data_IF_634982621398
#
_entry.id   IF_634982621398
#
_cell.length_a   1.000
_cell.length_b   1.000
_cell.length_c   1.000
_cell.angle_alpha   90.00
_cell.angle_beta   90.00
_cell.angle_gamma   90.00
#
_symmetry.space_group_name_H-M   'P 1'
#
loop_
_entity.id
_entity.type
_entity.pdbx_description
1 polymer ?
#
# COMPACT_ATOMS: atom_id res chain seq x y z
N UNK A 1 -7.13 27.30 7.81
CA UNK A 1 -5.88 27.24 7.07
C UNK A 1 -5.54 26.08 7.16
N UNK A 2 -6.21 25.42 6.18
CA UNK A 2 -5.65 23.65 5.72
C UNK A 2 -4.38 23.64 5.43
N UNK A 3 -3.70 22.89 6.18
CA UNK A 3 -2.09 22.61 6.63
C UNK A 3 -1.63 21.78 4.79
N UNK A 4 -1.15 22.12 4.02
CA UNK A 4 -1.09 21.08 3.16
C UNK A 4 0.00 20.40 3.02
N UNK A 5 0.54 19.86 4.77
CA UNK A 5 1.75 19.75 4.90
C UNK A 5 1.21 17.68 5.46
N UNK A 6 -0.15 17.83 5.72
CA UNK A 6 -0.72 17.26 6.61
C UNK A 6 -0.42 15.26 5.93
N UNK A 7 0.82 14.79 6.32
CA UNK A 7 0.56 13.19 6.35
C UNK A 7 -0.51 11.92 6.62
N UNK A 8 -1.27 11.74 5.96
CA UNK A 8 -2.15 10.53 6.47
C UNK A 8 -1.84 8.88 6.37
N UNK A 9 -1.82 7.93 6.97
CA UNK A 9 -1.95 6.70 6.87
C UNK A 9 -3.26 6.17 6.87
N UNK A 10 -3.60 5.49 5.59
CA UNK A 10 -4.77 4.51 5.71
C UNK A 10 -4.52 3.41 5.63
N UNK A 11 -4.45 2.24 6.76
CA UNK A 11 -3.91 1.06 6.81
C UNK A 11 -4.87 -0.11 7.29
N UNK A 12 -5.02 -1.19 6.07
CA UNK A 12 -5.77 -2.15 5.96
C UNK A 12 -5.33 -3.34 6.47
N UNK A 13 -5.38 -4.40 7.56
CA UNK A 13 -5.03 -5.16 8.15
C UNK A 13 -6.22 -6.41 8.29
N UNK A 14 -5.88 -7.40 7.68
CA UNK A 14 -6.51 -8.49 7.74
C UNK A 14 -5.96 -9.49 8.90
N UNK A 15 -6.98 -9.80 10.11
CA UNK A 15 -6.70 -10.86 10.62
C UNK A 15 -7.47 -11.78 10.89
N UNK A 16 -6.70 -12.87 11.23
CA UNK A 16 -7.10 -14.35 11.32
C UNK A 16 -6.87 -15.14 12.75
N UNK A 17 -6.61 -16.28 12.77
CA UNK A 17 -6.40 -16.60 14.23
C UNK A 17 -4.82 -16.83 14.43
N UNK A 18 -4.14 -17.21 13.08
CA UNK A 18 -2.72 -17.19 12.97
C UNK A 18 -2.04 -15.87 12.49
N UNK A 19 -2.56 -14.83 12.76
CA UNK A 19 -2.10 -13.70 12.52
C UNK A 19 -1.20 -12.70 12.71
N UNK A 20 -0.82 -13.30 14.63
CA UNK A 20 0.66 -12.53 15.09
C UNK A 20 1.50 -13.58 15.30
N UNK A 21 1.58 -14.84 14.51
CA UNK A 21 2.63 -15.97 15.00
C UNK A 21 2.39 -16.10 13.36
N UNK A 22 2.20 -15.40 12.65
CA UNK A 22 2.37 -15.47 11.04
C UNK A 22 3.56 -14.30 10.87
N UNK A 23 4.52 -15.10 10.04
CA UNK A 23 6.09 -14.42 9.56
C UNK A 23 6.15 -13.23 8.89
N UNK A 24 5.12 -13.41 8.05
CA UNK A 24 4.48 -11.84 7.32
C UNK A 24 4.06 -10.89 8.40
N UNK A 25 3.16 -11.61 8.87
CA UNK A 25 2.53 -10.18 9.74
C UNK A 25 3.84 -9.44 10.83
N UNK A 26 4.67 -10.39 11.68
CA UNK A 26 5.47 -10.32 11.99
C UNK A 26 6.52 -9.00 11.41
N UNK A 27 6.67 -9.77 10.12
CA UNK A 27 7.16 -8.10 9.44
C UNK A 27 6.30 -6.88 9.45
N UNK A 28 4.90 -7.23 9.01
CA UNK A 28 4.55 -5.78 8.81
C UNK A 28 4.68 -5.01 9.99
N UNK A 29 4.18 -5.65 11.25
CA UNK A 29 4.50 -4.94 12.40
C UNK A 29 5.67 -4.44 12.86
N UNK A 30 6.96 -5.37 12.60
CA UNK A 30 8.04 -4.52 12.43
C UNK A 30 7.85 -3.10 11.75
N UNK A 31 8.09 -3.54 10.60
CA UNK A 31 7.92 -2.18 9.21
C UNK A 31 6.79 -1.31 9.97
N UNK A 32 5.89 -1.37 10.41
CA UNK A 32 4.86 -0.29 10.99
C UNK A 32 5.32 0.29 12.23
N UNK A 33 6.23 -0.42 13.32
CA UNK A 33 6.50 0.13 14.11
C UNK A 33 8.17 0.98 13.73
N UNK A 34 8.54 0.88 12.48
CA UNK A 34 9.68 1.55 11.99
C UNK A 34 8.87 3.01 11.31
N UNK A 35 7.99 3.21 10.72
CA UNK A 35 7.54 4.02 10.17
C UNK A 35 5.86 4.51 10.48
N UNK A 36 5.53 4.67 11.14
CA UNK A 36 4.21 4.86 11.42
C UNK A 36 3.96 6.47 12.01
N UNK A 37 5.24 6.78 12.62
CA UNK A 37 5.93 7.73 13.37
C UNK A 37 5.81 9.22 12.47
N UNK A 38 5.99 8.81 10.68
CA UNK A 38 5.93 10.01 10.18
C UNK A 38 4.88 10.33 9.64
N UNK A 39 3.81 9.73 10.27
CA UNK A 39 2.63 10.30 9.25
C UNK A 39 2.08 11.11 10.87
N UNK A 40 0.82 12.20 10.55
CA UNK A 40 0.18 12.76 11.55
C UNK A 40 -1.02 12.37 11.87
N UNK A 41 -1.40 11.52 11.18
CA UNK A 41 -3.32 10.21 11.40
C UNK A 41 -2.98 9.30 11.15
N UNK A 42 -3.34 8.39 11.78
CA UNK A 42 -3.76 7.13 10.64
C UNK A 42 -4.98 6.53 11.26
N UNK A 43 -5.40 6.29 10.09
CA UNK A 43 -6.84 5.35 10.23
C UNK A 43 -6.72 4.08 9.94
N UNK A 44 -6.41 3.11 10.85
CA UNK A 44 -6.46 1.79 11.29
C UNK A 44 -7.61 0.78 10.91
N UNK A 45 -7.54 -0.14 9.53
CA UNK A 45 -8.74 -0.71 9.31
C UNK A 45 -8.43 -2.29 9.46
N UNK A 46 -9.18 -2.60 10.54
CA UNK A 46 -9.22 -3.62 10.94
C UNK A 46 -10.23 -4.94 10.07
N UNK A 47 -9.94 -5.75 9.13
CA UNK A 47 -10.74 -6.54 8.21
C UNK A 47 -10.66 -7.97 8.78
N UNK A 48 -11.72 -8.70 9.40
CA UNK A 48 -12.23 -9.47 10.36
C UNK A 48 -13.18 -10.39 9.97
N UNK A 49 -12.77 -12.22 9.45
CA UNK A 49 -13.84 -12.52 9.53
C UNK A 49 -14.61 -13.13 10.87
N UNK A 50 -14.86 -12.95 11.96
CA UNK A 50 -15.53 -13.22 12.88
C UNK A 50 -15.31 -12.36 13.78
N UNK A 51 -16.50 -11.14 13.87
CA UNK A 51 -16.18 -10.17 14.79
C UNK A 51 -16.53 -10.23 16.38
N UNK A 52 -16.93 -11.67 16.50
CA UNK A 52 -16.89 -11.73 18.30
C UNK A 52 -15.45 -12.31 18.63
N UNK A 53 -14.29 -12.14 17.85
CA UNK A 53 -13.20 -12.23 18.20
C UNK A 53 -12.31 -10.82 18.31
N UNK A 54 -13.09 -10.28 20.06
CA UNK A 54 -12.72 -9.36 20.37
C UNK A 54 -11.25 -9.13 21.05
N UNK A 55 -10.66 -10.43 21.07
CA UNK A 55 -9.33 -10.72 21.81
C UNK A 55 -7.99 -10.61 20.78
N UNK A 56 -8.47 -10.64 19.28
CA UNK A 56 -7.32 -10.40 18.40
C UNK A 56 -7.67 -8.88 17.78
N UNK A 57 -8.79 -8.11 17.99
CA UNK A 57 -9.01 -6.76 17.67
C UNK A 57 -8.24 -5.91 18.92
N UNK A 58 -8.69 -6.56 20.02
CA UNK A 58 -7.67 -5.47 20.88
C UNK A 58 -6.47 -5.95 21.03
N UNK A 59 -5.95 -7.14 20.85
CA UNK A 59 -4.11 -7.58 20.45
C UNK A 59 -4.00 -6.39 19.69
N UNK A 60 -4.56 -5.96 18.36
CA UNK A 60 -4.08 -5.14 17.36
C UNK A 60 -4.33 -3.95 18.07
N UNK A 61 -5.14 -3.22 17.99
CA UNK A 61 -5.21 -2.28 19.12
C UNK A 61 -3.98 -1.59 20.48
N UNK A 62 -4.04 -2.41 20.74
CA UNK A 62 -3.04 -2.46 22.04
C UNK A 62 -1.69 -1.90 21.26
N UNK A 63 -1.18 -2.98 20.17
CA UNK A 63 -0.04 -2.91 19.60
C UNK A 63 0.30 -1.86 19.02
N UNK A 64 -0.91 -1.31 17.77
CA UNK A 64 -0.64 -0.03 16.90
C UNK A 64 -1.05 1.28 18.27
N UNK A 65 -1.50 1.30 19.38
CA UNK A 65 -1.44 2.52 20.20
C UNK A 65 0.11 2.52 21.01
N UNK A 66 0.64 1.38 21.25
CA UNK A 66 1.84 0.82 21.74
C UNK A 66 3.06 1.85 21.12
N UNK A 67 2.96 2.22 19.66
CA UNK A 67 3.50 2.46 18.77
C UNK A 67 3.07 3.81 18.04
N UNK A 68 2.16 4.50 17.99
CA UNK A 68 1.55 5.54 17.65
C UNK A 68 1.14 6.72 18.54
N UNK A 69 1.12 7.71 18.76
CA UNK A 69 0.51 8.67 19.70
C UNK A 69 0.16 9.68 19.41
N UNK A 70 -0.20 9.87 18.28
CA UNK A 70 -0.96 11.18 17.20
C UNK A 70 -2.28 10.77 17.04
N UNK A 71 -3.10 11.43 16.41
CA UNK A 71 -4.29 11.55 15.78
C UNK A 71 -4.59 9.68 15.08
N UNK A 72 -5.20 8.88 16.24
CA UNK A 72 -5.47 7.46 15.73
C UNK A 72 -6.84 6.96 15.79
N UNK A 73 -7.12 6.66 14.50
CA UNK A 73 -8.65 6.18 14.60
C UNK A 73 -8.68 4.61 14.12
N UNK A 74 -9.89 3.80 14.96
CA UNK A 74 -9.71 2.40 14.43
C UNK A 74 -11.25 2.52 14.09
N UNK A 75 -11.37 1.07 12.86
CA UNK A 75 -12.46 0.79 12.20
C UNK A 75 -12.52 -0.42 11.92
N UNK A 76 -13.61 -1.15 12.14
CA UNK A 76 -13.45 -2.85 12.02
C UNK A 76 -14.55 -3.07 10.75
N UNK A 77 -14.20 -3.90 9.77
CA UNK A 77 -14.60 -4.40 8.62
C UNK A 77 -14.95 -5.68 8.18
N UNK A 78 -15.81 -5.89 8.18
CA UNK A 78 -16.10 -7.73 7.26
C UNK A 78 -15.22 -8.26 6.31
N UNK A 79 -14.50 -9.09 6.72
CA UNK A 79 -14.00 -9.66 5.45
C UNK A 79 -14.84 -9.95 4.40
N UNK A 80 -14.40 -9.55 3.36
CA UNK A 80 -15.66 -9.98 1.96
C UNK A 80 -14.65 -10.31 1.00
N UNK A 81 -15.34 -10.58 -0.59
CA UNK A 81 -14.75 -10.78 -1.66
C UNK A 81 -13.86 -9.50 -2.09
N UNK A 82 -14.55 -8.65 -1.77
CA UNK A 82 -13.27 -7.08 -1.71
C UNK A 82 -12.25 -6.98 -1.30
N UNK A 83 -11.86 -7.79 -0.07
CA UNK A 83 -10.96 -7.35 1.08
C UNK A 83 -10.33 -5.74 1.06
N UNK A 84 -8.92 -5.67 1.21
CA UNK A 84 -8.55 -4.29 1.23
C UNK A 84 -9.42 -3.22 0.48
N UNK A 85 -9.46 -3.41 -1.13
CA UNK A 85 -10.31 -2.52 -1.83
C UNK A 85 -11.66 -2.57 -1.11
N UNK A 86 -12.38 -2.67 -0.57
CA UNK A 86 -13.65 -2.15 0.58
C UNK A 86 -13.04 -1.64 1.52
N UNK A 87 -12.01 -1.44 2.41
CA UNK A 87 -11.25 -0.30 3.04
C UNK A 87 -11.26 0.45 1.83
N UNK A 88 -10.61 0.80 0.74
CA UNK A 88 -10.08 1.82 0.03
C UNK A 88 -11.22 2.67 -0.11
N UNK A 89 -12.45 1.64 -0.98
CA UNK A 89 -13.31 2.50 -1.47
C UNK A 89 -14.02 3.49 -0.50
N UNK A 90 -14.43 2.80 0.83
CA UNK A 90 -15.12 3.67 2.01
C UNK A 90 -14.11 4.69 2.64
N UNK A 91 -12.67 4.51 2.42
CA UNK A 91 -11.94 5.59 3.46
C UNK A 91 -11.63 6.52 2.12
N UNK A 92 -11.32 6.06 1.55
CA UNK A 92 -10.92 6.56 0.17
C UNK A 92 -11.62 7.30 -0.81
N UNK A 93 -12.05 6.63 -1.64
CA UNK A 93 -12.71 6.94 -2.87
C UNK A 93 -14.02 7.43 -2.76
N UNK A 94 -14.68 7.54 -1.63
CA UNK A 94 -15.92 7.65 -1.09
C UNK A 94 -15.22 9.14 -0.36
N UNK A 95 -14.60 9.19 0.06
CA UNK A 95 -14.25 10.40 1.38
C UNK A 95 -13.65 11.53 0.60
N UNK A 96 -12.44 11.75 -0.70
CA UNK A 96 -11.57 12.66 -1.11
C UNK A 96 -11.19 13.45 -0.92
N UNK A 97 -12.74 14.23 -0.90
CA UNK A 97 -13.17 15.51 -0.51
C UNK A 97 -12.43 15.72 0.81
N UNK A 98 -12.70 14.41 2.06
CA UNK A 98 -11.73 15.05 2.99
C UNK A 98 -10.53 14.63 3.28
N UNK A 99 -9.91 14.60 2.75
CA UNK A 99 -8.76 13.66 2.70
C UNK A 99 -7.67 14.93 1.83
N UNK A 100 -7.60 15.69 2.64
CA UNK A 100 -6.08 16.94 2.26
C UNK A 100 -4.70 16.76 3.08
N UNK A 101 -3.54 16.95 1.75
CA UNK A 101 -2.40 16.55 2.21
C UNK A 101 -2.28 15.61 1.34
N UNK A 102 -0.79 14.82 2.22
CA UNK A 102 -1.31 13.73 1.68
C UNK A 102 -1.52 12.33 2.21
N UNK A 103 -2.18 11.42 1.45
CA UNK A 103 -2.70 9.96 2.14
C UNK A 103 -1.71 8.63 1.23
N UNK A 104 -1.03 8.17 2.38
CA UNK A 104 -1.02 6.55 1.94
C UNK A 104 -1.51 5.75 2.10
N UNK A 105 -1.98 4.69 1.34
CA UNK A 105 -2.49 3.48 1.79
C UNK A 105 -1.23 2.52 1.37
N UNK A 106 -2.13 1.72 2.48
CA UNK A 106 -1.43 -0.07 2.44
C UNK A 106 -2.06 -0.82 3.17
N UNK A 107 -1.64 -2.14 3.17
CA UNK A 107 -2.41 -3.22 3.92
C UNK A 107 -1.13 -4.50 3.92
N UNK A 108 -1.41 -5.64 4.96
CA UNK A 108 -0.59 -6.81 5.53
C UNK A 108 -0.98 -7.23 3.82
N UNK A 109 0.15 -7.23 2.98
CA UNK A 109 -0.06 -7.84 1.78
C UNK A 109 0.52 -9.09 2.00
N UNK A 110 0.63 -10.23 1.43
CA UNK A 110 1.38 -11.67 1.42
C UNK A 110 0.92 -12.71 2.84
N UNK A 111 -0.26 -12.41 3.28
CA UNK A 111 -0.66 -13.15 4.51
C UNK A 111 -1.67 -14.54 3.76
N UNK A 112 -1.68 -14.18 2.67
CA UNK A 112 -2.84 -15.46 1.79
C UNK A 112 -1.79 -15.93 0.23
N UNK A 113 -0.43 -15.69 0.15
CA UNK A 113 -0.26 -15.85 -0.71
C UNK A 113 0.88 -17.40 -0.73
N UNK A 114 0.73 -17.74 -1.53
CA UNK A 114 0.99 -19.48 -2.16
C UNK A 114 2.55 -19.22 -2.37
N UNK A 115 3.28 -18.24 -2.70
CA UNK A 115 4.62 -18.21 -3.06
C UNK A 115 5.47 -18.34 -2.12
N UNK A 116 7.17 -18.91 -2.49
CA UNK A 116 7.77 -18.69 -1.32
C UNK A 116 8.13 -17.90 -0.05
N UNK A 117 7.64 -17.96 0.92
CA UNK A 117 8.00 -16.96 2.01
C UNK A 117 9.30 -16.00 1.90
N UNK A 118 10.09 -16.46 1.51
CA UNK A 118 11.06 -15.05 1.16
C UNK A 118 11.29 -14.19 0.24
N UNK A 119 10.21 -14.31 -0.88
CA UNK A 119 9.52 -13.25 -1.77
C UNK A 119 9.09 -12.73 -1.44
N UNK A 120 8.13 -13.34 -0.36
CA UNK A 120 7.22 -12.34 -0.05
C UNK A 120 7.31 -11.54 0.82
N UNK A 121 8.68 -11.91 1.92
CA UNK A 121 9.16 -11.22 2.85
C UNK A 121 9.52 -10.11 2.26
N UNK A 122 10.58 -10.38 0.97
CA UNK A 122 11.48 -9.31 0.18
C UNK A 122 10.55 -8.34 -0.42
N UNK A 123 9.13 -9.00 -1.45
CA UNK A 123 8.27 -7.80 -1.92
C UNK A 123 7.67 -6.53 -1.00
N UNK A 124 7.19 -7.61 0.21
CA UNK A 124 6.73 -6.45 1.48
C UNK A 124 7.61 -5.39 2.17
N UNK A 125 9.10 -5.64 2.28
CA UNK A 125 9.81 -5.07 2.78
C UNK A 125 10.03 -4.22 1.31
N UNK A 126 10.38 -4.23 -0.08
CA UNK A 126 10.38 -3.31 -0.89
C UNK A 126 9.23 -2.23 -0.81
N UNK A 127 8.22 -2.78 -0.53
CA UNK A 127 6.93 -1.50 -0.80
C UNK A 127 6.91 -0.74 0.26
N UNK A 128 7.19 -1.17 1.88
CA UNK A 128 7.69 -0.27 2.48
C UNK A 128 8.76 0.64 2.30
N UNK A 129 9.86 0.44 2.13
CA UNK A 129 11.19 0.86 1.67
C UNK A 129 10.92 1.42 1.00
N UNK A 130 10.62 1.49 -0.37
CA UNK A 130 10.34 3.06 -1.89
C UNK A 130 9.44 3.51 -1.61
N UNK A 131 8.74 3.24 -0.44
CA UNK A 131 7.19 4.32 -0.20
C UNK A 131 7.58 5.14 1.03
N UNK A 132 8.07 4.62 1.94
CA UNK A 132 8.47 5.21 3.23
C UNK A 132 9.81 5.29 3.67
N UNK A 133 10.57 5.38 3.04
CA UNK A 133 12.31 5.26 3.75
C UNK A 133 12.45 6.65 3.37
N UNK A 134 12.06 7.08 2.32
CA UNK A 134 11.90 8.83 1.89
C UNK A 134 11.16 9.51 2.26
N UNK A 135 11.41 10.77 2.43
CA UNK A 135 10.18 11.54 2.96
C UNK A 135 9.94 12.60 1.00
N UNK A 136 8.54 12.09 1.32
CA UNK A 136 8.28 13.21 0.24
C UNK A 136 7.59 14.10 1.16
N UNK A 137 7.93 15.35 0.60
CA UNK A 137 7.16 16.41 0.63
C UNK A 137 6.13 16.69 0.30
N UNK A 138 4.83 17.19 0.03
CA UNK A 138 3.74 17.53 -0.68
C UNK A 138 3.84 17.97 -2.28
N UNK A 139 5.15 19.08 -1.98
CA UNK A 139 5.55 19.83 -3.22
C UNK A 139 6.71 18.88 -4.08
N UNK A 140 7.08 17.78 -3.14
CA UNK A 140 7.20 17.38 -4.52
C UNK A 140 7.19 16.64 -5.69
N UNK A 141 5.10 15.88 -5.09
CA UNK A 141 3.98 15.73 -6.06
C UNK A 141 3.59 16.86 -6.43
N UNK A 142 4.81 17.82 -7.23
CA UNK A 142 3.99 18.90 -8.17
C UNK A 142 3.80 18.27 -9.73
N UNK A 143 2.53 18.30 -10.00
CA UNK A 143 2.11 18.33 -11.43
C UNK A 143 1.62 16.52 -11.00
N UNK A 144 2.13 15.60 -10.02
CA UNK A 144 1.46 14.04 -10.14
C UNK A 144 0.28 14.05 -8.96
N UNK A 145 -0.81 13.32 -9.22
CA UNK A 145 -1.66 13.07 -8.26
C UNK A 145 -0.79 11.77 -7.13
N UNK A 146 -0.37 10.98 -7.79
CA UNK A 146 0.08 9.65 -7.34
C UNK A 146 1.59 9.33 -7.18
N UNK A 147 2.12 8.57 -6.08
CA UNK A 147 3.51 8.10 -6.08
C UNK A 147 3.60 6.71 -5.41
N UNK A 148 3.99 5.98 -6.05
CA UNK A 148 4.00 4.57 -5.31
C UNK A 148 5.16 3.87 -6.28
N UNK A 149 5.38 2.58 -5.40
CA UNK A 149 6.81 1.52 -5.66
C UNK A 149 5.81 0.57 -6.67
N UNK A 150 6.61 0.20 -7.22
CA UNK A 150 6.18 -1.23 -7.95
C UNK A 150 5.32 -0.66 -9.56
N UNK A 151 4.89 0.69 -9.64
CA UNK A 151 4.08 0.73 -11.19
C UNK A 151 4.79 0.27 -12.62
N UNK A 152 3.46 -0.59 -12.73
CA UNK A 152 3.70 -1.32 -14.10
C UNK A 152 2.47 -0.53 -14.99
N UNK A 153 3.22 -0.08 -16.05
CA UNK A 153 2.28 0.56 -17.91
C UNK A 153 2.33 -0.51 -18.38
N UNK A 154 2.58 -1.78 -18.15
CA UNK A 154 2.33 -3.00 -19.46
C UNK A 154 1.44 -3.52 -18.23
N UNK A 155 0.28 -3.69 -18.62
CA UNK A 155 -0.43 -4.72 -17.93
C UNK A 155 -0.81 -5.76 -18.89
N UNK A 156 0.33 -6.53 -18.75
CA UNK A 156 0.33 -8.05 -19.63
C UNK A 156 -0.44 -9.18 -18.58
N UNK A 157 -1.68 -8.11 -17.47
CA UNK A 157 -2.35 -8.51 -16.79
C UNK A 157 -4.06 -9.06 -18.16
N UNK A 158 -3.63 -9.92 -19.12
CA UNK A 158 -4.43 -10.20 -20.47
C UNK A 158 -5.38 -10.97 -19.76
N UNK A 159 -5.16 -11.45 -18.95
CA UNK A 159 -5.72 -12.72 -18.55
C UNK A 159 -6.85 -12.13 -17.15
N UNK A 160 -6.34 -11.85 -16.44
CA UNK A 160 -6.98 -11.53 -15.25
C UNK A 160 -7.78 -10.16 -15.29
N UNK A 161 -7.20 -9.07 -15.98
CA UNK A 161 -7.89 -7.80 -15.68
C UNK A 161 -8.91 -7.57 -16.80
N UNK A 162 -8.19 -8.45 -17.71
CA UNK A 162 -8.92 -7.91 -19.29
C UNK A 162 -10.30 -8.84 -19.02
N UNK A 163 -10.37 -9.79 -18.70
CA UNK A 163 -11.57 -11.26 -19.07
C UNK A 163 -12.69 -10.45 -18.06
N UNK A 164 -13.11 -9.42 -17.38
CA UNK A 164 -13.78 -8.62 -16.47
C UNK A 164 -14.16 -7.29 -17.02
N UNK A 165 -13.37 -7.23 -18.22
CA UNK A 165 -13.79 -5.62 -19.10
C UNK A 165 -13.45 -4.91 -17.71
N UNK A 166 -12.52 -4.56 -16.75
CA UNK A 166 -12.30 -3.70 -15.81
C UNK A 166 -11.15 -2.35 -16.69
N UNK A 167 -10.45 -2.98 -17.60
CA UNK A 167 -9.72 -1.69 -18.34
C UNK A 167 -10.25 -1.27 -19.59
N UNK A 168 -10.51 0.37 -19.35
CA UNK A 168 -11.36 0.88 -20.10
C UNK A 168 -10.20 2.25 -21.11
N UNK A 169 -9.57 2.60 -20.59
CA UNK A 169 -8.60 3.60 -20.85
C UNK A 169 -7.22 3.59 -20.14
N UNK A 170 -6.60 3.14 -19.18
CA UNK A 170 -5.18 3.29 -18.48
C UNK A 170 -5.31 2.19 -18.09
N UNK A 171 -4.24 1.03 -18.59
CA UNK A 171 -3.51 0.50 -17.99
C UNK A 171 -2.16 0.11 -17.22
N UNK A 172 -2.60 0.75 -16.63
CA UNK A 172 -1.89 0.75 -15.05
C UNK A 172 -1.84 0.60 -13.82
N UNK A 173 -1.11 0.14 -13.07
CA UNK A 173 -1.44 -0.16 -11.42
C UNK A 173 -0.05 -0.40 -10.20
N UNK A 174 -0.36 0.25 -9.21
CA UNK A 174 0.73 0.12 -8.56
C UNK A 174 0.34 -1.55 -7.71
N UNK A 175 1.36 -2.57 -8.12
CA UNK A 175 1.26 -4.04 -7.77
C UNK A 175 1.39 -3.72 -5.81
N UNK A 176 0.40 -4.10 -5.28
CA UNK A 176 0.20 -4.63 -3.50
C UNK A 176 0.24 -3.75 -3.03
N UNK A 177 -0.61 -2.05 -4.03
CA UNK A 177 -1.86 -1.30 -3.57
C UNK A 177 -0.88 -0.78 -2.17
N UNK A 178 0.37 -0.20 -2.63
CA UNK A 178 1.02 0.88 -1.52
C UNK A 178 1.62 1.84 -2.37
N UNK A 179 0.80 2.90 -1.66
CA UNK A 179 0.92 3.95 -2.84
C UNK A 179 0.32 5.25 -2.32
N UNK A 180 1.05 6.69 -2.06
CA UNK A 180 0.33 8.01 -2.25
C UNK A 180 -0.22 8.84 -2.83
N UNK A 181 -1.46 9.24 -2.60
CA UNK A 181 -2.47 10.45 -3.41
C UNK A 181 -2.40 11.69 -2.56
N UNK A 182 -3.00 12.66 -3.57
CA UNK A 182 -3.13 14.36 -3.61
C UNK A 182 -4.98 14.00 -3.64
N UNK A 183 -5.73 12.73 -2.74
CA UNK A 183 -7.17 12.60 -3.09
C UNK A 183 -8.03 14.15 -3.59
N UNK A 184 -8.22 14.62 -2.90
CA UNK A 184 -8.66 16.04 -2.44
C UNK A 184 -8.73 16.80 -3.82
N UNK A 185 -7.14 16.94 -3.97
CA UNK A 185 -7.45 17.49 -5.33
C UNK A 185 -7.48 16.50 -6.30
N UNK A 186 -7.49 15.77 -6.60
CA UNK A 186 -8.07 14.33 -7.76
C UNK A 186 -9.67 14.42 -7.32
N UNK A 187 -10.49 14.84 -6.52
CA UNK A 187 -12.02 15.02 -6.19
C UNK A 187 -12.08 16.52 -6.97
N UNK A 188 -11.70 17.42 -6.81
CA UNK A 188 -11.38 18.72 -7.38
C UNK A 188 -11.68 18.79 -8.78
N UNK A 189 -10.66 18.18 -9.77
CA UNK A 189 -10.57 17.52 -10.48
C UNK A 189 -11.63 16.84 -11.44
N UNK A 190 -12.04 15.65 -10.86
CA UNK A 190 -12.72 15.16 -11.04
C UNK A 190 -14.31 16.10 -10.59
N UNK A 191 -14.70 16.75 -10.21
CA UNK A 191 -16.03 17.69 -9.83
C UNK A 191 -15.71 18.49 -11.30
N UNK A 192 -14.88 19.33 -11.51
CA UNK A 192 -14.69 19.72 -12.88
C UNK A 192 -14.71 19.15 -14.11
N UNK A 193 -14.55 18.07 -14.59
CA UNK A 193 -14.14 17.44 -15.43
C UNK A 193 -15.45 16.32 -15.53
N UNK A 194 -16.65 16.69 -14.61
CA UNK A 194 -17.91 15.66 -14.57
C UNK A 194 -17.60 14.42 -14.59
N UNK A 195 -16.65 13.75 -14.08
CA UNK A 195 -15.86 12.37 -14.08
C UNK A 195 -16.55 11.96 -12.53
N UNK A 196 -16.95 10.79 -12.61
CA UNK A 196 -17.93 9.94 -11.46
C UNK A 196 -16.36 8.89 -11.46
N UNK A 197 -16.45 8.76 -9.81
CA UNK A 197 -15.55 7.83 -9.47
C UNK A 197 -16.57 6.49 -9.69
N UNK A 198 -15.33 5.56 -9.79
CA UNK A 198 -15.35 4.53 -10.25
C UNK A 198 -16.34 3.31 -8.84
N UNK A 199 -17.18 2.62 -9.24
CA UNK A 199 -18.14 1.77 -8.23
C UNK A 199 -16.91 0.42 -7.48
N UNK A 200 -16.97 0.02 -6.71
CA UNK A 200 -16.53 -1.21 -6.21
C UNK A 200 -17.07 -2.18 -6.97
N UNK A 201 -16.26 -3.18 -7.66
CA UNK A 201 -16.53 -4.00 -8.81
C UNK A 201 -15.84 -5.05 -8.38
N UNK A 202 -14.56 -5.36 -7.50
CA UNK A 202 -13.93 -6.45 -7.41
C UNK A 202 -12.80 -6.42 -6.63
N UNK A 203 -12.26 -7.12 -6.38
CA UNK A 203 -10.76 -7.08 -5.21
C UNK A 203 -9.68 -6.31 -5.82
N UNK A 204 -9.49 -6.01 -6.84
CA UNK A 204 -8.54 -5.43 -7.21
C UNK A 204 -8.74 -4.02 -7.53
N UNK A 205 -9.86 -3.26 -6.53
CA UNK A 205 -10.31 -2.09 -7.43
C UNK A 205 -9.19 -1.18 -6.77
N UNK A 206 -8.48 -1.06 -5.44
CA UNK A 206 -7.65 -0.64 -4.99
C UNK A 206 -6.50 -0.36 -5.73
N UNK A 207 -5.99 -1.11 -6.10
CA UNK A 207 -4.78 -1.48 -6.96
C UNK A 207 -5.31 -0.60 -8.74
N UNK A 208 -6.15 -1.02 -9.25
CA UNK A 208 -6.55 -0.52 -10.27
C UNK A 208 -7.17 1.23 -10.22
N UNK A 209 -7.44 1.53 -9.36
CA UNK A 209 -7.73 2.85 -8.94
C UNK A 209 -6.87 4.16 -9.68
N UNK A 210 -5.82 4.60 -9.37
CA UNK A 210 -5.06 5.68 -10.09
C UNK A 210 -5.00 5.24 -11.22
N UNK A 211 -5.00 4.18 -11.94
CA UNK A 211 -4.88 4.16 -13.52
C UNK A 211 -6.23 4.19 -13.94
N UNK A 212 -7.55 4.65 -13.36
CA UNK A 212 -8.54 4.74 -13.65
C UNK A 212 -8.67 5.68 -13.52
N UNK A 213 -8.08 6.63 -12.49
CA UNK A 213 -8.51 7.88 -12.53
C UNK A 213 -7.79 9.08 -13.19
N UNK A 214 -6.38 8.81 -13.84
CA UNK A 214 -5.53 9.50 -13.96
C UNK A 214 -4.62 8.67 -15.33
N UNK A 215 -4.41 9.71 -16.45
CA UNK A 215 -3.23 8.94 -16.64
C UNK A 215 -1.54 8.80 -16.25
N UNK A 216 -0.71 8.10 -16.59
CA UNK A 216 0.39 6.97 -16.53
C UNK A 216 1.32 8.52 -16.04
N UNK A 217 1.11 9.43 -16.80
CA UNK A 217 2.14 10.89 -17.05
C UNK A 217 1.77 11.66 -15.39
N UNK A 218 0.29 11.66 -14.65
CA UNK A 218 0.20 12.29 -13.78
C UNK A 218 0.67 10.96 -11.98
N UNK A 219 1.18 10.22 -12.60
CA UNK A 219 1.76 9.00 -11.59
C UNK A 219 3.22 9.08 -11.80
N UNK A 220 3.74 8.71 -10.25
CA UNK A 220 5.11 8.92 -9.74
C UNK A 220 5.78 7.45 -9.17
N UNK A 221 7.08 6.86 -9.93
CA UNK A 221 7.05 6.24 -8.71
C UNK A 221 9.09 6.46 -8.09
N UNK A 222 9.24 5.62 -7.37
CA UNK A 222 10.59 6.18 -6.96
C UNK A 222 11.60 5.83 -7.61
N UNK A 223 12.40 7.28 -8.27
CA UNK A 223 12.89 7.23 -9.23
C UNK A 223 12.91 7.70 -10.30
N UNK A 224 11.34 7.63 -10.82
CA UNK A 224 10.77 7.67 -12.13
C UNK A 224 10.55 6.32 -12.81
N UNK A 225 10.71 5.56 -12.08
CA UNK A 225 11.30 4.18 -12.82
C UNK A 225 9.70 3.33 -12.78
N UNK A 226 9.40 2.56 -14.20
CA UNK A 226 8.49 1.70 -14.56
C UNK A 226 8.82 -0.33 -14.35
N UNK A 227 7.56 -0.34 -14.16
CA UNK A 227 7.84 -2.09 -13.64
C UNK A 227 7.55 -2.85 -15.12
N UNK A 228 8.28 -3.66 -15.85
CA UNK A 228 8.07 -4.48 -16.41
C UNK A 228 6.85 -5.73 -15.56
N UNK A 229 5.73 -5.93 -16.00
CA UNK A 229 4.97 -6.66 -15.29
C UNK A 229 5.38 -8.14 -15.42
N UNK A 230 5.64 -8.20 -16.38
CA UNK A 230 5.96 -9.88 -16.59
C UNK A 230 6.70 -10.43 -15.44
N UNK A 231 7.59 -9.58 -14.40
CA UNK A 231 8.58 -9.90 -13.83
C UNK A 231 8.04 -10.19 -12.32
N UNK A 232 6.86 -9.42 -11.86
CA UNK A 232 5.86 -9.70 -10.91
C UNK A 232 5.49 -11.29 -10.98
N UNK A 233 4.58 -11.41 -12.09
CA UNK A 233 4.05 -12.66 -12.25
C UNK A 233 5.14 -13.72 -12.44
N UNK A 234 6.29 -13.44 -12.65
CA UNK A 234 6.82 -14.71 -12.87
C UNK A 234 7.66 -15.53 -11.63
N UNK A 235 7.06 -14.49 -10.10
CA UNK A 235 7.80 -14.62 -8.75
C UNK A 235 9.16 -14.22 -8.88
N UNK A 236 9.51 -13.43 -9.36
CA UNK A 236 11.31 -13.45 -9.19
C UNK A 236 11.03 -11.54 -9.23
N UNK A 237 11.35 -11.80 -7.81
CA UNK A 237 10.78 -9.93 -6.66
C UNK A 237 12.41 -9.64 -7.27
N UNK A 238 13.33 -10.70 -7.07
CA UNK A 238 14.57 -10.43 -6.88
C UNK A 238 15.31 -9.56 -8.41
N UNK A 239 14.95 -10.61 -9.21
CA UNK A 239 15.10 -9.70 -10.32
C UNK A 239 14.58 -8.27 -10.85
N UNK A 240 13.58 -8.49 -10.61
CA UNK A 240 12.61 -7.55 -10.66
C UNK A 240 12.95 -6.17 -9.54
N UNK A 241 13.50 -6.26 -8.12
CA UNK A 241 13.68 -4.68 -7.42
C UNK A 241 14.99 -4.42 -8.29
N UNK A 242 16.05 -5.65 -8.58
CA UNK A 242 16.87 -5.22 -8.99
C UNK A 242 16.75 -4.88 -10.93
N UNK A 243 16.11 -4.72 -11.55
CA UNK A 243 15.77 -4.10 -12.40
C UNK A 243 15.22 -2.93 -12.74
N UNK A 244 14.19 -3.10 -11.60
CA UNK A 244 13.81 -1.28 -11.33
C UNK A 244 14.56 -0.46 -10.46
N UNK A 245 15.58 -1.27 -10.09
CA UNK A 245 15.59 0.20 -9.14
C UNK A 245 17.66 0.15 -9.33
N UNK A 246 18.12 -0.98 -9.85
CA UNK A 246 19.84 -1.15 -9.79
C UNK A 246 20.77 -0.96 -10.87
N UNK A 247 19.77 -0.15 -11.62
CA UNK A 247 20.60 0.71 -12.99
C UNK A 247 21.57 2.51 -12.08
N UNK A 248 21.10 2.43 -11.11
CA UNK A 248 22.47 3.47 -9.99
C UNK A 248 22.77 2.47 -8.99
N UNK A 249 23.74 2.86 -8.62
CA UNK A 249 25.29 1.70 -8.00
C UNK A 249 24.43 2.46 -6.84
N UNK A 250 24.92 1.27 -5.99
CA UNK A 250 24.34 1.29 -4.61
C UNK A 250 22.82 1.65 -4.05
N UNK A 251 21.51 1.47 -4.84
CA UNK A 251 20.46 1.54 -4.10
C UNK A 251 19.63 0.07 -4.09
N UNK A 252 20.69 -0.68 -4.72
CA UNK A 252 20.15 -2.40 -4.35
C UNK A 252 20.75 -2.43 -3.17
N UNK A 253 21.90 -2.53 -2.88
CA UNK A 253 23.11 -2.93 -1.73
C UNK A 253 22.44 -2.22 -0.59
N UNK A 254 21.84 -0.90 -0.13
CA UNK A 254 21.18 -0.38 0.66
C UNK A 254 20.20 -1.22 0.80
N UNK A 255 19.06 -1.56 -0.02
CA UNK A 255 18.02 -2.14 -0.07
C UNK A 255 18.18 -3.66 0.44
N UNK A 256 19.48 -4.48 0.14
CA UNK A 256 19.43 -5.36 0.46
C UNK A 256 20.09 -5.45 1.80
N UNK A 257 20.94 -4.44 2.41
CA UNK A 257 21.58 -3.82 3.80
C UNK A 257 19.93 -4.14 4.46
N UNK A 258 19.32 -3.24 4.22
CA UNK A 258 17.76 -2.57 5.00
C UNK A 258 16.97 -4.16 5.05
N UNK A 259 17.02 -4.72 3.99
CA UNK A 259 16.43 -6.30 4.15
C UNK A 259 16.92 -7.05 5.25
N UNK A 260 17.88 -7.21 4.90
CA UNK A 260 18.92 -8.33 6.14
C UNK A 260 18.87 -7.48 7.54
N UNK A 261 18.51 -6.22 7.73
CA UNK A 261 18.63 -5.36 9.11
C UNK A 261 17.42 -6.03 9.71
N UNK A 262 16.01 -5.75 9.09
CA UNK A 262 15.11 -5.89 8.58
C UNK A 262 14.50 -7.36 9.85
N UNK A 263 15.38 -8.42 8.70
CA UNK A 263 14.81 -9.82 8.87
C UNK A 263 16.03 -10.40 10.10
N UNK A 264 17.09 -9.68 10.40
CA UNK A 264 17.88 -9.69 11.84
C UNK A 264 16.57 -9.66 13.25
N UNK A 265 16.35 -8.16 12.85
CA UNK A 265 15.32 -7.35 13.89
C UNK A 265 14.38 -8.98 14.38
N UNK A 266 13.48 -9.25 13.57
CA UNK A 266 12.65 -10.05 13.15
C UNK A 266 12.84 -11.12 14.07
N UNK A 267 14.25 -12.12 13.57
CA UNK A 267 14.80 -12.97 14.09
C UNK A 267 14.92 -12.96 15.50
N UNK A 268 15.19 -12.07 16.36
CA UNK A 268 15.36 -11.37 17.57
C UNK A 268 14.11 -11.53 18.57
N UNK A 269 12.72 -11.57 18.01
CA UNK A 269 12.02 -11.50 18.84
C UNK A 269 11.43 -12.38 18.86
N UNK A 270 12.15 -13.79 18.49
CA UNK A 270 11.36 -15.44 18.82
C UNK A 270 11.92 -15.71 20.57
N UNK A 271 12.88 -14.70 21.19
CA UNK A 271 12.68 -14.93 22.25
C UNK A 271 12.01 -14.21 23.63
N UNK A 272 11.05 -13.33 22.31
CA UNK A 272 10.58 -12.65 24.00
C UNK A 272 8.86 -12.64 23.89
#
# INVERSE_FOLDING_TARGET
MISLDTKRMIYSFYVNDDSFDHPINKLHFKLLERYIHKFDEVIFCIIIDDRERYDLIQRIEEFIVSIFHKKLTFKIYDNTNYRESLVFYNEIATQMEKLDGLTFFGHNKGISDTDPIETVKMWVTAMYYFNLEFDLPYNDLNGFTFYGSLKTNEIEADEIYVKDNLYQKNPWVYCGTFFWGKYQELDRVCKRQNRTIPHLTNRWYSEMFPGEMVETTYARTYKEREIIGQLVIAGNINEYIYATYCEEPGVYDDFITFFNQIQYEIGDMRDC
#
